data_IF_095833785807
#
_entry.id   IF_095833785807
#
_cell.length_a   1.000
_cell.length_b   1.000
_cell.length_c   1.000
_cell.angle_alpha   90.00
_cell.angle_beta   90.00
_cell.angle_gamma   90.00
#
_symmetry.space_group_name_H-M   'P 1'
#
loop_
_entity.id
_entity.type
_entity.pdbx_description
1 polymer ?
#
# COMPACT_ATOMS: atom_id res chain seq x y z
N UNK A 1 15.23 -16.91 -5.47
CA UNK A 1 16.41 -17.87 -5.46
C UNK A 1 17.09 -17.22 -4.90
N UNK A 2 17.38 -17.66 -3.57
CA UNK A 2 18.29 -17.64 -2.29
C UNK A 2 19.31 -18.58 -2.70
N UNK A 3 20.47 -17.84 -2.87
CA UNK A 3 21.76 -18.92 -2.88
C UNK A 3 21.93 -18.82 -1.23
N UNK A 4 21.73 -19.95 -0.15
CA UNK A 4 22.05 -20.67 0.60
C UNK A 4 23.25 -20.60 0.39
N UNK A 5 24.30 -19.68 1.09
CA UNK A 5 25.87 -19.91 1.05
C UNK A 5 25.87 -20.64 2.64
N UNK A 6 25.77 -21.87 1.85
CA UNK A 6 26.62 -22.56 2.68
C UNK A 6 27.45 -22.20 3.40
N UNK A 7 27.82 -21.71 4.75
CA UNK A 7 29.26 -21.91 5.54
C UNK A 7 28.89 -22.85 5.76
N UNK A 8 29.83 -23.83 4.58
CA UNK A 8 30.74 -25.42 4.81
C UNK A 8 31.45 -24.71 6.17
N UNK A 9 31.88 -25.72 6.66
CA UNK A 9 32.93 -26.05 8.30
C UNK A 9 34.67 -25.67 7.44
N UNK A 10 34.18 -24.40 7.48
CA UNK A 10 35.38 -23.68 7.84
C UNK A 10 36.43 -24.51 8.81
N UNK A 11 37.15 -25.12 8.46
CA UNK A 11 37.97 -25.92 10.07
C UNK A 11 38.36 -25.00 10.75
N UNK A 12 37.81 -24.44 11.72
CA UNK A 12 38.18 -23.43 12.70
C UNK A 12 38.56 -24.41 13.65
N UNK A 13 40.29 -24.57 13.16
CA UNK A 13 41.04 -24.77 13.75
C UNK A 13 41.25 -24.06 15.31
N UNK A 14 41.94 -24.33 16.17
CA UNK A 14 42.24 -23.02 17.87
C UNK A 14 43.69 -23.18 17.26
N UNK A 15 44.20 -21.85 17.55
CA UNK A 15 45.72 -21.89 17.69
C UNK A 15 46.82 -22.62 18.14
N UNK A 16 45.93 -23.29 19.27
CA UNK A 16 47.21 -24.46 19.97
C UNK A 16 46.54 -25.68 19.26
N UNK A 17 45.86 -25.88 18.85
CA UNK A 17 45.46 -27.61 17.71
C UNK A 17 46.36 -27.00 16.59
N UNK A 18 46.81 -25.89 16.14
CA UNK A 18 47.41 -25.55 15.22
C UNK A 18 48.92 -26.04 15.22
N UNK A 19 49.49 -25.39 16.34
CA UNK A 19 50.89 -26.03 16.93
C UNK A 19 50.63 -27.00 17.10
N UNK A 20 49.92 -28.18 17.74
CA UNK A 20 50.32 -29.18 17.90
C UNK A 20 50.59 -29.97 16.89
N UNK A 21 49.10 -29.44 15.04
CA UNK A 21 49.25 -30.18 14.56
C UNK A 21 48.14 -31.42 14.41
N UNK A 22 47.15 -30.85 15.41
CA UNK A 22 46.37 -31.95 15.91
C UNK A 22 44.88 -31.07 15.66
N UNK A 23 43.96 -32.29 15.39
CA UNK A 23 42.45 -31.48 14.86
C UNK A 23 41.72 -31.02 15.85
N UNK A 24 41.01 -30.14 15.57
CA UNK A 24 40.64 -29.15 16.66
C UNK A 24 39.05 -29.78 16.67
N UNK A 25 38.86 -30.61 18.12
CA UNK A 25 37.47 -31.15 17.95
C UNK A 25 36.68 -30.53 18.79
N UNK A 26 36.47 -29.24 18.58
CA UNK A 26 35.61 -27.95 18.94
C UNK A 26 33.86 -28.01 18.67
N UNK A 27 33.09 -28.40 19.98
CA UNK A 27 32.03 -28.50 20.16
C UNK A 27 30.66 -27.23 20.14
N UNK A 28 31.35 -26.38 19.38
CA UNK A 28 30.54 -25.34 19.87
C UNK A 28 30.43 -24.58 21.32
N UNK A 29 30.13 -25.20 22.13
CA UNK A 29 29.88 -24.93 23.64
C UNK A 29 31.25 -25.16 24.52
N UNK A 30 32.05 -26.30 23.94
CA UNK A 30 32.92 -26.93 24.96
C UNK A 30 34.45 -26.19 23.97
N UNK A 31 35.72 -26.11 25.05
CA UNK A 31 36.70 -26.26 24.43
C UNK A 31 37.35 -27.16 23.69
N UNK A 32 37.98 -27.45 22.72
CA UNK A 32 38.46 -28.49 22.48
C UNK A 32 39.66 -29.59 23.25
N UNK A 33 39.86 -30.75 22.99
CA UNK A 33 40.83 -31.71 24.05
C UNK A 33 41.75 -30.78 24.74
N UNK A 34 42.48 -30.04 23.97
CA UNK A 34 43.70 -30.00 23.96
C UNK A 34 43.85 -28.37 25.02
N UNK A 35 42.82 -27.43 24.53
CA UNK A 35 42.89 -26.26 24.88
C UNK A 35 41.56 -26.40 26.94
N UNK A 36 40.99 -27.85 26.35
CA UNK A 36 40.59 -28.02 27.90
C UNK A 36 41.49 -28.61 29.09
N UNK A 37 42.63 -29.76 28.70
CA UNK A 37 43.46 -30.02 28.60
C UNK A 37 44.86 -28.84 29.71
N UNK A 38 44.72 -27.61 29.18
CA UNK A 38 45.46 -26.89 29.75
C UNK A 38 44.80 -25.65 30.29
N UNK A 39 43.86 -26.08 30.38
CA UNK A 39 42.92 -24.56 31.15
C UNK A 39 42.71 -23.37 30.40
N UNK A 40 43.02 -23.98 28.82
CA UNK A 40 43.18 -22.25 28.53
C UNK A 40 41.42 -22.48 27.51
N UNK A 41 40.91 -21.05 27.24
CA UNK A 41 40.00 -20.60 26.30
C UNK A 41 40.18 -20.96 24.64
N UNK A 42 39.60 -21.95 24.20
CA UNK A 42 39.45 -21.64 23.10
C UNK A 42 39.02 -21.45 21.81
N UNK A 43 39.72 -20.67 21.32
CA UNK A 43 39.68 -19.60 20.28
C UNK A 43 38.99 -20.10 19.14
N UNK A 44 39.07 -21.37 18.43
CA UNK A 44 38.17 -21.68 17.34
C UNK A 44 36.33 -20.88 17.35
N UNK A 45 36.52 -21.29 18.90
CA UNK A 45 34.83 -21.20 19.04
C UNK A 45 34.89 -19.57 19.33
N UNK A 46 35.40 -18.78 19.63
CA UNK A 46 35.54 -17.41 19.71
C UNK A 46 34.90 -17.27 17.81
N UNK A 47 36.19 -16.92 16.99
CA UNK A 47 35.58 -17.34 15.81
C UNK A 47 34.39 -17.11 15.14
N UNK A 48 33.96 -18.58 15.65
CA UNK A 48 32.96 -19.25 14.82
C UNK A 48 31.98 -17.96 15.73
N UNK A 49 31.62 -17.59 16.94
CA UNK A 49 30.91 -16.66 17.53
C UNK A 49 30.75 -15.25 16.56
N UNK A 50 32.25 -14.82 16.72
CA UNK A 50 32.44 -13.72 16.16
C UNK A 50 31.59 -13.40 14.35
N UNK A 51 31.71 -14.71 13.54
CA UNK A 51 31.41 -14.79 12.08
C UNK A 51 29.89 -14.80 12.10
N UNK A 52 29.15 -15.53 13.36
CA UNK A 52 27.98 -15.54 13.50
C UNK A 52 27.39 -14.04 13.76
N UNK A 53 27.89 -13.59 14.57
CA UNK A 53 27.51 -12.24 14.86
C UNK A 53 27.81 -11.32 13.86
N UNK A 54 28.52 -11.25 13.33
CA UNK A 54 29.20 -10.49 12.08
C UNK A 54 28.10 -10.79 10.55
N UNK A 55 27.82 -11.96 10.65
CA UNK A 55 26.77 -12.32 9.86
C UNK A 55 25.37 -12.09 10.12
N UNK A 56 25.41 -12.05 11.35
CA UNK A 56 23.79 -11.56 11.37
C UNK A 56 23.73 -10.08 11.75
N UNK A 57 24.49 -9.23 11.77
CA UNK A 57 25.28 -7.71 11.72
C UNK A 57 24.22 -7.18 10.26
N UNK A 58 24.85 -8.05 8.97
CA UNK A 58 24.76 -7.73 7.83
C UNK A 58 23.07 -8.47 7.31
N UNK A 59 22.50 -9.18 7.72
CA UNK A 59 21.22 -9.48 7.44
C UNK A 59 20.43 -8.28 8.37
N UNK A 60 21.01 -8.04 9.40
CA UNK A 60 19.35 -7.27 9.99
C UNK A 60 20.26 -5.72 9.28
N UNK A 61 21.24 -5.01 8.62
CA UNK A 61 20.90 -3.99 8.22
C UNK A 61 20.82 -4.30 6.95
N UNK A 62 20.59 -5.31 6.17
CA UNK A 62 20.14 -5.49 4.76
C UNK A 62 18.63 -5.19 5.05
N UNK A 63 17.65 -6.22 5.98
CA UNK A 63 16.34 -6.28 6.25
C UNK A 63 16.27 -4.14 6.90
N UNK A 64 16.68 -3.62 7.56
CA UNK A 64 16.64 -2.26 8.08
C UNK A 64 16.73 -1.75 7.23
N UNK A 65 17.92 -1.38 5.76
CA UNK A 65 17.33 -1.02 4.30
C UNK A 65 15.92 -1.03 3.55
N UNK A 66 15.62 -2.21 3.97
CA UNK A 66 14.49 -3.24 2.44
C UNK A 66 13.33 -2.00 4.18
N UNK A 67 13.71 -2.12 4.79
CA UNK A 67 11.85 -2.08 6.11
C UNK A 67 12.52 -0.35 5.53
N UNK A 68 13.21 0.12 5.46
CA UNK A 68 13.30 2.30 4.57
C UNK A 68 12.92 1.94 3.74
N UNK A 69 13.03 0.97 2.72
CA UNK A 69 12.54 1.52 1.14
C UNK A 69 10.97 1.20 1.27
N UNK A 70 10.49 0.37 2.08
CA UNK A 70 9.17 -0.14 1.74
C UNK A 70 8.42 1.42 2.79
N UNK A 71 8.91 1.63 3.31
CA UNK A 71 8.51 2.67 4.69
C UNK A 71 7.93 3.78 3.52
N UNK A 72 9.05 4.02 2.82
CA UNK A 72 9.45 5.92 1.78
C UNK A 72 7.97 5.03 0.35
N UNK A 73 8.33 3.98 -0.13
CA UNK A 73 7.01 3.54 -0.71
C UNK A 73 5.72 3.76 -0.46
N UNK A 74 5.46 3.38 0.73
CA UNK A 74 4.11 3.32 1.91
C UNK A 74 3.65 4.61 1.48
N UNK A 75 4.57 5.78 2.02
CA UNK A 75 4.20 7.76 1.90
C UNK A 75 4.05 7.93 1.06
N UNK A 76 4.72 7.05 -0.36
CA UNK A 76 4.46 7.77 -1.64
C UNK A 76 2.93 7.30 -2.18
N UNK A 77 2.63 6.25 -1.56
CA UNK A 77 1.30 5.40 -1.96
C UNK A 77 0.30 6.21 -1.32
N UNK A 78 0.39 6.61 -0.12
CA UNK A 78 -0.79 7.08 0.69
C UNK A 78 -0.82 8.62 -0.16
N UNK A 79 0.19 9.34 -0.28
CA UNK A 79 0.50 10.51 -0.74
C UNK A 79 -0.85 10.45 -2.04
N UNK A 80 -0.41 9.50 -3.08
CA UNK A 80 -1.19 9.55 -4.21
C UNK A 80 -2.81 9.11 -4.07
N UNK A 81 -2.59 8.28 -3.46
CA UNK A 81 -4.48 8.08 -2.62
C UNK A 81 -5.13 9.25 -2.46
N UNK A 82 -4.34 9.92 -0.79
CA UNK A 82 -4.88 11.43 -1.06
C UNK A 82 -5.40 12.38 -1.98
N UNK A 83 -4.28 11.98 -2.66
CA UNK A 83 -4.76 13.38 -4.29
C UNK A 83 -5.59 12.68 -4.98
N UNK A 84 -5.78 11.47 -4.86
CA UNK A 84 -7.03 10.80 -6.08
C UNK A 84 -8.55 11.02 -4.95
N UNK A 85 -8.45 10.58 -4.09
CA UNK A 85 -9.43 10.53 -3.28
C UNK A 85 -9.95 12.62 -3.21
N UNK A 86 -8.91 13.16 -2.88
CA UNK A 86 -9.66 14.66 -3.38
C UNK A 86 -10.26 15.07 -4.68
N UNK A 87 -9.63 14.79 -5.77
CA UNK A 87 -10.11 14.17 -6.98
C UNK A 87 -11.62 13.74 -7.25
N UNK A 88 -11.80 12.33 -6.76
CA UNK A 88 -12.93 11.69 -6.53
C UNK A 88 -14.72 12.85 -5.73
N UNK A 89 -13.88 13.10 -4.93
CA UNK A 89 -14.69 14.23 -4.02
C UNK A 89 -15.51 15.31 -5.03
N UNK A 90 -14.36 16.12 -5.94
CA UNK A 90 -14.86 17.17 -6.51
C UNK A 90 -15.52 16.64 -7.50
N UNK A 91 -15.23 15.79 -8.45
CA UNK A 91 -16.10 15.08 -9.34
C UNK A 91 -17.65 14.89 -8.86
N UNK A 92 -17.46 13.47 -7.53
CA UNK A 92 -18.75 13.64 -6.87
C UNK A 92 -19.11 14.27 -6.90
N UNK A 93 -19.00 15.58 -6.10
CA UNK A 93 -19.98 16.58 -5.86
C UNK A 93 -20.25 17.90 -7.13
N UNK A 94 -19.08 17.37 -7.89
CA UNK A 94 -20.15 18.03 -9.34
C UNK A 94 -20.99 17.14 -10.01
N UNK A 95 -21.19 16.16 -10.04
CA UNK A 95 -22.08 15.27 -10.70
C UNK A 95 -23.38 15.48 -10.05
N UNK A 96 -23.28 15.35 -8.80
CA UNK A 96 -24.72 15.31 -7.73
C UNK A 96 -25.41 16.87 -8.05
N UNK A 97 -24.40 18.26 -7.87
CA UNK A 97 -25.11 19.60 -8.17
C UNK A 97 -25.66 19.02 -9.71
N UNK A 98 -24.75 18.91 -10.66
CA UNK A 98 -25.29 18.43 -12.31
C UNK A 98 -26.52 17.96 -11.91
N UNK A 99 -27.07 16.46 -11.55
CA UNK A 99 -28.34 15.50 -11.13
C UNK A 99 -29.58 16.64 -10.87
N UNK A 100 -28.93 17.29 -9.57
CA UNK A 100 -30.07 18.43 -8.81
C UNK A 100 -29.77 19.43 -9.52
N UNK A 101 -29.55 19.97 -10.80
CA UNK A 101 -29.89 21.02 -11.92
C UNK A 101 -31.01 20.53 -13.18
N UNK A 102 -30.57 19.08 -13.46
CA UNK A 102 -31.21 18.84 -14.32
C UNK A 102 -32.68 18.38 -14.05
N UNK A 103 -32.69 17.98 -12.74
CA UNK A 103 -34.11 17.84 -12.02
C UNK A 103 -35.01 19.15 -11.80
N UNK A 104 -34.05 20.46 -11.33
CA UNK A 104 -34.86 21.35 -11.29
C UNK A 104 -35.52 21.87 -12.92
N UNK A 105 -34.64 21.91 -13.43
CA UNK A 105 -34.75 22.20 -14.96
C UNK A 105 -36.02 21.48 -15.54
N UNK A 106 -36.13 20.32 -15.36
CA UNK A 106 -37.27 19.46 -15.78
C UNK A 106 -38.63 19.75 -15.00
N UNK A 107 -38.81 19.85 -13.73
CA UNK A 107 -39.62 20.54 -13.13
C UNK A 107 -40.38 21.93 -13.40
N UNK A 108 -39.23 22.57 -13.63
CA UNK A 108 -40.01 24.23 -14.85
C UNK A 108 -40.31 23.73 -15.91
N UNK A 109 -39.60 22.62 -16.72
CA UNK A 109 -40.05 22.70 -17.84
C UNK A 109 -41.65 22.28 -18.01
N UNK A 110 -41.94 20.79 -16.83
CA UNK A 110 -43.32 20.35 -16.60
C UNK A 110 -44.35 21.75 -16.56
N UNK A 111 -44.18 22.33 -15.53
CA UNK A 111 -44.39 23.43 -15.16
C UNK A 111 -44.82 24.67 -16.31
N UNK A 112 -43.98 24.78 -16.98
CA UNK A 112 -43.99 25.26 -18.67
C UNK A 112 -45.06 24.94 -19.52
N UNK A 113 -45.37 23.55 -19.94
CA UNK A 113 -46.15 22.87 -19.96
C UNK A 113 -47.64 22.58 -19.49
N UNK A 114 -47.71 22.35 -18.56
CA UNK A 114 -48.90 22.71 -17.74
C UNK A 114 -49.64 23.97 -18.08
N UNK A 115 -48.83 24.66 -18.09
CA UNK A 115 -48.95 26.84 -17.78
C UNK A 115 -49.44 26.92 -19.61
N UNK A 116 -48.65 26.52 -20.72
CA UNK A 116 -48.74 26.09 -22.06
C UNK A 116 -50.47 25.42 -22.51
N UNK A 117 -50.51 24.38 -21.99
CA UNK A 117 -51.59 23.54 -22.10
C UNK A 117 -53.21 24.36 -21.21
N UNK A 118 -52.79 24.95 -20.25
CA UNK A 118 -53.64 25.80 -19.58
C UNK A 118 -54.52 27.02 -20.63
N UNK A 119 -53.49 27.87 -20.88
CA UNK A 119 -53.44 28.96 -21.69
C UNK A 119 -54.31 28.27 -23.17
N UNK A 120 -53.66 27.34 -23.74
CA UNK A 120 -54.28 26.69 -24.91
C UNK A 120 -56.18 26.74 -24.72
N UNK A 121 -56.20 25.65 -23.78
CA UNK A 121 -57.56 25.25 -23.26
C UNK A 121 -58.52 26.82 -22.94
N UNK A 122 -57.85 27.68 -22.64
CA UNK A 122 -58.68 29.04 -22.20
C UNK A 122 -59.08 29.85 -23.94
N UNK A 123 -58.16 29.69 -24.56
CA UNK A 123 -57.97 30.25 -26.16
C UNK A 123 -58.94 29.57 -26.60
N UNK A 124 -58.85 28.00 -26.76
CA UNK A 124 -60.18 27.34 -27.48
C UNK A 124 -61.37 27.96 -26.84
N UNK A 125 -61.55 28.10 -25.40
CA UNK A 125 -63.10 28.20 -24.73
C UNK A 125 -63.51 29.59 -25.49
N UNK A 126 -62.50 30.36 -25.43
CA UNK A 126 -62.68 31.93 -25.65
C UNK A 126 -63.27 31.99 -27.48
N UNK A 127 -62.43 31.44 -28.01
CA UNK A 127 -62.49 31.23 -29.16
C UNK A 127 -64.26 31.07 -29.71
N UNK A 128 -64.22 29.41 -29.05
CA UNK A 128 -65.62 29.27 -29.15
C UNK A 128 -67.60 30.15 -28.55
N UNK A 129 -67.21 31.11 -27.55
CA UNK A 129 -67.49 31.85 -27.35
C UNK A 129 -67.69 33.09 -28.45
N UNK A 130 -66.73 33.68 -28.84
CA UNK A 130 -66.40 34.67 -30.02
C UNK A 130 -67.01 34.10 -31.59
N UNK A 131 -67.19 32.54 -31.87
CA UNK A 131 -67.70 31.73 -32.83
C UNK A 131 -69.31 31.78 -32.63
N UNK A 132 -69.93 31.51 -31.65
CA UNK A 132 -70.87 32.06 -31.00
C UNK A 132 -71.96 32.86 -31.22
N UNK A 133 -71.06 34.33 -30.41
CA UNK A 133 -71.38 35.44 -30.76
C UNK A 133 -71.36 36.37 -32.16
N UNK A 134 -70.46 35.97 -33.07
CA UNK A 134 -70.22 36.55 -34.43
C UNK A 134 -71.44 35.69 -35.48
N UNK A 135 -72.52 35.10 -34.64
CA UNK A 135 -72.89 33.86 -35.73
C UNK A 135 -73.19 32.98 -36.51
N UNK A 136 -71.70 32.63 -36.33
CA UNK A 136 -71.44 31.51 -37.31
C UNK A 136 -71.97 30.09 -36.88
N UNK A 137 -73.06 29.65 -37.42
CA UNK A 137 -73.62 28.16 -37.38
C UNK A 137 -72.98 27.85 -38.05
#
# INVERSE_FOLDING_TARGET
MSEEVQLNDVLLSCDRCDRLRKDCNYEGRVPCTECAASGDTCDAGLRKRMSHEMHTTEVVERLRREVKMWKEEQAKAATRLNRLSKRFTKYYNYYYAEVARSEALRKDYHAEVARSEALRKDLKAFISVVDESLGKQ
#
